data_IF_627163664620
#
_entry.id   IF_627163664620
#
_cell.length_a   1.000
_cell.length_b   1.000
_cell.length_c   1.000
_cell.angle_alpha   90.00
_cell.angle_beta   90.00
_cell.angle_gamma   90.00
#
_symmetry.space_group_name_H-M   'P 1'
#
loop_
_entity.id
_entity.type
_entity.pdbx_description
1 polymer ?
#
# COMPACT_ATOMS: atom_id res chain seq x y z
N UNK A 1 15.09 -31.97 -8.77
CA UNK A 1 16.56 -31.72 -7.58
C UNK A 1 15.71 -31.31 -6.22
N UNK A 2 16.40 -31.39 -5.21
CA UNK A 2 16.15 -30.82 -3.67
C UNK A 2 16.22 -29.16 -3.73
N UNK A 3 14.99 -28.47 -3.43
CA UNK A 3 14.97 -27.45 -3.15
C UNK A 3 15.99 -26.66 -2.27
N UNK A 4 16.22 -25.77 -2.70
CA UNK A 4 16.93 -24.79 -1.74
C UNK A 4 16.45 -23.27 -1.32
N UNK A 5 16.26 -23.20 0.08
CA UNK A 5 15.94 -22.21 0.79
C UNK A 5 16.69 -21.26 1.25
N UNK A 6 16.96 -20.24 0.84
CA UNK A 6 18.33 -18.99 1.08
C UNK A 6 18.01 -18.08 1.43
N UNK A 7 17.90 -18.15 2.89
CA UNK A 7 17.18 -16.45 3.46
C UNK A 7 18.47 -15.18 3.27
N UNK A 8 17.37 -13.92 2.76
CA UNK A 8 17.82 -12.78 1.94
C UNK A 8 17.81 -11.93 3.11
N UNK A 9 17.42 -11.48 4.32
CA UNK A 9 17.25 -11.07 5.07
C UNK A 9 17.72 -11.99 6.48
N UNK A 10 17.56 -10.98 7.55
CA UNK A 10 17.29 -12.37 9.38
C UNK A 10 15.80 -12.22 9.46
N UNK A 11 14.72 -11.57 8.94
CA UNK A 11 13.61 -11.55 9.63
C UNK A 11 12.66 -11.83 8.60
N UNK A 12 12.97 -11.46 7.23
CA UNK A 12 12.06 -11.99 5.94
C UNK A 12 12.99 -12.24 5.09
N UNK A 13 12.03 -12.72 3.55
CA UNK A 13 12.79 -13.30 2.23
C UNK A 13 13.60 -14.20 2.43
N UNK A 14 13.21 -15.05 1.09
CA UNK A 14 14.15 -15.50 0.68
C UNK A 14 14.40 -15.88 -0.72
N UNK A 15 15.22 -16.74 -1.04
CA UNK A 15 15.51 -17.03 -2.63
C UNK A 15 15.11 -18.59 -2.80
N UNK A 16 14.48 -19.23 -3.77
CA UNK A 16 14.09 -20.50 -3.62
C UNK A 16 15.21 -20.93 -5.02
N UNK A 17 15.73 -21.96 -5.16
CA UNK A 17 16.73 -22.37 -6.16
C UNK A 17 16.46 -23.88 -6.42
N UNK A 18 16.32 -24.51 -7.29
CA UNK A 18 16.24 -26.24 -7.79
C UNK A 18 14.93 -26.13 -8.12
N UNK A 19 13.69 -25.26 -8.08
CA UNK A 19 12.60 -24.89 -8.73
C UNK A 19 12.56 -24.43 -10.20
N UNK A 20 11.66 -25.23 -11.10
CA UNK A 20 11.38 -24.82 -12.52
C UNK A 20 10.08 -24.50 -12.81
N UNK A 21 9.50 -23.33 -12.34
CA UNK A 21 8.08 -23.11 -12.41
C UNK A 21 7.11 -23.35 -13.84
N UNK A 22 8.26 -23.09 -14.90
CA UNK A 22 7.50 -23.37 -16.21
C UNK A 22 7.14 -24.45 -16.50
N UNK A 23 6.82 -25.75 -15.41
CA UNK A 23 6.64 -27.07 -15.30
C UNK A 23 5.80 -27.30 -13.90
N UNK A 24 4.81 -28.46 -14.16
CA UNK A 24 3.82 -28.70 -13.08
C UNK A 24 4.93 -29.03 -11.50
N UNK A 25 4.57 -28.74 -10.50
CA UNK A 25 5.75 -29.13 -9.30
C UNK A 25 4.87 -30.55 -9.05
N UNK A 26 5.81 -31.27 -8.42
CA UNK A 26 5.28 -32.41 -7.63
C UNK A 26 5.06 -31.81 -6.34
N UNK A 27 4.05 -32.41 -5.45
CA UNK A 27 3.79 -32.51 -3.91
C UNK A 27 5.11 -32.29 -3.19
N UNK A 28 6.02 -32.72 -2.70
CA UNK A 28 7.44 -32.51 -2.29
C UNK A 28 7.59 -31.70 -2.18
N UNK A 29 7.88 -31.01 -3.56
CA UNK A 29 8.67 -29.82 -3.80
C UNK A 29 7.87 -28.61 -3.68
N UNK A 30 6.69 -28.85 -4.13
CA UNK A 30 5.60 -27.78 -3.54
C UNK A 30 5.10 -27.70 -1.69
N UNK A 31 5.54 -28.54 -1.30
CA UNK A 31 5.70 -28.27 0.37
C UNK A 31 6.16 -27.89 0.49
N UNK A 32 7.78 -28.04 0.45
CA UNK A 32 8.88 -26.98 0.64
C UNK A 32 8.85 -25.71 0.28
N UNK A 33 7.66 -24.97 -1.11
CA UNK A 33 7.55 -23.91 -1.65
C UNK A 33 6.64 -22.85 -0.22
N UNK A 34 5.36 -24.05 -0.11
CA UNK A 34 4.41 -23.31 0.75
C UNK A 34 4.89 -23.35 2.55
N UNK A 35 5.96 -24.09 2.76
CA UNK A 35 6.29 -23.76 3.97
C UNK A 35 7.03 -22.53 4.42
N UNK A 36 8.33 -22.39 2.54
CA UNK A 36 9.21 -21.07 2.99
C UNK A 36 8.15 -20.04 2.86
N UNK A 37 7.09 -20.12 2.11
CA UNK A 37 6.05 -19.25 1.89
C UNK A 37 5.81 -18.53 3.12
N UNK A 38 5.16 -19.18 4.16
CA UNK A 38 5.00 -18.84 5.40
C UNK A 38 6.01 -18.45 6.31
N UNK A 39 6.96 -19.19 6.77
CA UNK A 39 8.54 -18.66 7.22
C UNK A 39 8.90 -17.46 6.93
N UNK A 40 8.63 -17.05 5.32
CA UNK A 40 9.57 -16.03 5.19
C UNK A 40 9.25 -15.10 4.34
N UNK A 41 7.89 -15.08 4.00
CA UNK A 41 6.29 -14.20 3.52
C UNK A 41 7.14 -13.29 2.28
N UNK A 42 7.85 -13.57 1.77
CA UNK A 42 8.67 -12.92 0.24
C UNK A 42 9.47 -13.70 -0.22
N UNK A 43 9.23 -14.76 -1.38
CA UNK A 43 10.22 -15.49 -2.47
C UNK A 43 10.57 -15.18 -2.94
N UNK A 44 12.06 -15.23 -3.66
CA UNK A 44 12.31 -14.50 -4.98
C UNK A 44 12.88 -16.05 -5.79
N UNK A 45 12.51 -16.14 -7.03
CA UNK A 45 13.20 -17.27 -8.12
C UNK A 45 13.29 -16.91 -9.50
N UNK A 46 14.63 -16.89 -9.28
CA UNK A 46 15.19 -16.40 -10.65
C UNK A 46 15.44 -16.95 -12.32
N UNK A 47 15.21 -16.41 -12.97
CA UNK A 47 15.19 -17.13 -14.28
C UNK A 47 14.12 -17.98 -14.97
N UNK A 48 13.11 -17.54 -14.46
CA UNK A 48 11.93 -18.37 -14.56
C UNK A 48 11.06 -17.99 -15.58
N UNK A 49 11.64 -18.24 -16.82
CA UNK A 49 10.40 -18.07 -18.02
C UNK A 49 8.96 -18.44 -18.41
N UNK A 50 8.33 -17.86 -17.49
CA UNK A 50 6.51 -18.29 -17.34
C UNK A 50 6.34 -17.53 -18.60
N UNK A 51 5.13 -18.11 -19.34
CA UNK A 51 4.44 -17.39 -19.66
C UNK A 51 3.14 -17.02 -18.77
N UNK A 52 2.06 -16.13 -19.38
CA UNK A 52 1.00 -15.96 -19.15
C UNK A 52 -0.09 -17.34 -18.03
N UNK A 53 0.19 -18.31 -18.62
CA UNK A 53 -0.59 -19.37 -18.30
C UNK A 53 -0.07 -20.44 -17.34
N UNK A 54 1.44 -20.17 -17.45
CA UNK A 54 2.21 -20.98 -16.57
C UNK A 54 2.15 -19.86 -15.03
N UNK A 55 2.31 -18.93 -15.36
CA UNK A 55 2.21 -17.73 -14.04
C UNK A 55 0.44 -18.17 -13.14
N UNK A 56 -0.27 -18.35 -14.43
CA UNK A 56 -1.78 -18.32 -13.36
C UNK A 56 -1.63 -20.07 -12.62
N UNK A 57 -1.19 -20.80 -13.29
CA UNK A 57 -1.09 -22.46 -13.11
C UNK A 57 -0.09 -22.22 -11.36
N UNK A 58 1.02 -21.62 -11.20
CA UNK A 58 1.52 -21.58 -10.71
C UNK A 58 0.88 -20.62 -9.37
N UNK A 59 0.41 -19.64 -9.74
CA UNK A 59 -0.64 -18.77 -8.59
C UNK A 59 -1.68 -19.61 -8.01
N UNK A 60 -2.44 -20.71 -8.94
CA UNK A 60 -3.56 -21.31 -8.65
C UNK A 60 -3.04 -22.38 -7.37
N UNK A 61 -1.78 -22.54 -7.30
CA UNK A 61 -1.53 -23.45 -6.28
C UNK A 61 -1.44 -22.84 -4.95
N UNK A 62 -1.23 -21.86 -4.98
CA UNK A 62 -2.00 -20.70 -3.48
C UNK A 62 -3.40 -20.45 -3.37
N UNK A 63 -3.97 -20.56 -4.21
CA UNK A 63 -5.35 -20.52 -3.54
C UNK A 63 -6.37 -19.80 -5.06
N UNK A 64 -7.23 -19.41 -5.29
CA UNK A 64 -8.60 -19.04 -5.98
C UNK A 64 -7.66 -17.35 -6.58
N UNK A 65 -7.74 -17.27 -7.84
CA UNK A 65 -7.38 -15.75 -8.28
C UNK A 65 -8.16 -14.90 -8.01
N UNK A 66 -7.83 -13.39 -7.79
CA UNK A 66 -8.82 -11.96 -8.15
C UNK A 66 -8.53 -11.99 -9.49
N UNK A 67 -9.81 -11.39 -9.73
CA UNK A 67 -10.44 -10.69 -11.30
C UNK A 67 -9.85 -9.83 -11.19
N UNK A 68 -8.75 -9.14 -11.78
CA UNK A 68 -8.49 -7.53 -11.72
C UNK A 68 -9.78 -6.17 -12.66
N UNK A 69 -10.42 -5.63 -11.25
CA UNK A 69 -11.05 -4.63 -11.50
C UNK A 69 -10.49 -3.62 -11.57
N UNK A 70 -11.33 -1.97 -11.54
CA UNK A 70 -10.77 -0.59 -12.31
C UNK A 70 -9.52 -0.51 -13.37
N UNK A 71 -9.38 0.74 -13.26
CA UNK A 71 -8.70 0.85 -14.24
C UNK A 71 -6.77 0.53 -14.80
N UNK A 72 -6.99 -0.57 -14.37
CA UNK A 72 -5.65 -1.29 -14.44
C UNK A 72 -5.51 -2.03 -16.01
N UNK A 73 -4.44 -1.67 -16.94
CA UNK A 73 -4.62 -2.23 -18.45
C UNK A 73 -5.06 -3.55 -18.33
N UNK A 74 -4.97 -4.30 -17.25
CA UNK A 74 -5.32 -5.54 -17.48
C UNK A 74 -6.79 -5.84 -17.28
N UNK A 75 -7.62 -4.80 -16.97
CA UNK A 75 -8.81 -5.05 -16.61
C UNK A 75 -9.90 -6.06 -17.20
N UNK A 76 -10.44 -6.70 -16.25
CA UNK A 76 -11.23 -8.19 -17.02
C UNK A 76 -10.47 -9.29 -16.39
N UNK A 77 -9.62 -9.07 -16.88
CA UNK A 77 -8.36 -10.36 -16.62
C UNK A 77 -8.08 -11.00 -15.21
N UNK A 78 -7.38 -12.10 -14.90
CA UNK A 78 -6.74 -12.96 -13.77
C UNK A 78 -5.58 -11.91 -13.05
N UNK A 79 -4.96 -11.10 -14.40
CA UNK A 79 -3.91 -10.19 -13.75
C UNK A 79 -4.16 -8.69 -14.09
N UNK A 80 -3.39 -8.48 -13.16
CA UNK A 80 -2.88 -7.07 -12.89
C UNK A 80 -1.53 -6.53 -13.57
N UNK A 81 -1.78 -5.85 -14.27
CA UNK A 81 -0.23 -5.36 -15.44
C UNK A 81 0.40 -4.06 -14.77
N UNK A 82 1.79 -3.60 -14.03
CA UNK A 82 2.71 -3.10 -13.66
C UNK A 82 3.37 -2.49 -15.02
N UNK A 83 3.07 -1.95 -15.80
CA UNK A 83 3.50 -1.60 -17.21
C UNK A 83 3.06 -0.20 -17.68
N UNK A 84 4.61 0.23 -18.15
CA UNK A 84 4.47 1.79 -18.78
C UNK A 84 3.77 1.83 -20.65
N UNK A 85 3.69 0.11 -20.95
CA UNK A 85 3.22 -0.01 -22.13
C UNK A 85 1.78 -0.18 -22.32
N UNK A 86 1.39 0.43 -23.37
CA UNK A 86 -0.37 -0.02 -23.52
C UNK A 86 -0.61 -1.45 -24.00
N UNK A 87 -1.32 -2.37 -23.18
CA UNK A 87 -1.96 -3.74 -23.58
C UNK A 87 -2.47 -3.95 -25.46
N UNK A 88 -3.08 -3.50 -25.63
CA UNK A 88 -3.54 -2.99 -27.37
C UNK A 88 -2.30 -2.59 -28.21
N UNK A 89 -1.33 -1.78 -28.02
CA UNK A 89 -0.36 -1.60 -28.70
C UNK A 89 0.79 -1.54 -28.50
N UNK A 90 1.22 -1.90 -27.43
CA UNK A 90 2.68 -2.24 -26.79
C UNK A 90 3.35 -0.92 -26.89
N UNK A 91 3.16 0.25 -26.81
CA UNK A 91 3.77 1.37 -27.35
C UNK A 91 3.56 2.01 -25.84
N UNK A 92 4.78 3.10 -25.46
CA UNK A 92 4.31 3.35 -23.95
C UNK A 92 3.83 4.53 -24.47
N UNK A 93 2.94 4.67 -22.34
CA UNK A 93 1.80 5.36 -22.28
C UNK A 93 2.09 6.17 -21.84
N UNK A 94 1.75 7.97 -22.33
CA UNK A 94 2.07 9.38 -21.96
C UNK A 94 1.84 9.28 -20.35
N UNK A 95 2.68 10.15 -19.75
CA UNK A 95 3.23 10.60 -18.54
C UNK A 95 1.82 11.00 -17.59
N UNK A 96 1.02 11.89 -18.32
CA UNK A 96 -0.18 12.45 -17.95
C UNK A 96 -0.96 11.79 -18.05
N UNK A 97 -1.10 10.47 -18.67
CA UNK A 97 -2.49 9.73 -19.20
C UNK A 97 -2.84 8.95 -17.25
N UNK A 98 -4.57 9.34 -17.19
CA UNK A 98 -4.66 8.88 -16.12
C UNK A 98 -4.47 7.15 -15.61
N UNK A 99 -4.21 6.84 -16.68
CA UNK A 99 -3.60 4.85 -16.25
C UNK A 99 -1.94 5.22 -15.72
N UNK A 100 -1.04 5.99 -15.63
CA UNK A 100 0.61 6.61 -15.47
C UNK A 100 0.11 6.70 -13.88
N UNK A 101 -0.94 7.71 -14.06
CA UNK A 101 -1.69 8.05 -12.99
C UNK A 101 -2.04 7.30 -11.92
N UNK A 102 -2.60 6.55 -11.63
CA UNK A 102 -3.42 5.40 -11.34
C UNK A 102 -1.83 4.41 -10.50
N UNK A 103 -1.08 4.06 -11.34
CA UNK A 103 0.28 3.48 -11.17
C UNK A 103 1.20 4.30 -10.53
N UNK A 104 1.33 5.17 -9.85
CA UNK A 104 1.96 6.13 -9.00
C UNK A 104 1.91 5.29 -7.61
N UNK A 105 0.55 4.76 -7.36
CA UNK A 105 -0.15 5.08 -6.32
C UNK A 105 0.71 3.76 -5.49
N UNK A 106 1.31 2.99 -6.37
CA UNK A 106 1.93 2.06 -6.46
C UNK A 106 3.43 1.82 -5.87
N UNK A 107 3.78 3.41 -5.61
CA UNK A 107 5.18 3.40 -5.06
C UNK A 107 4.68 4.48 -4.10
N UNK A 108 3.49 4.01 -3.31
CA UNK A 108 3.38 4.04 -1.79
C UNK A 108 3.22 3.06 -1.28
N UNK A 109 3.60 3.01 0.17
CA UNK A 109 3.85 1.41 0.80
C UNK A 109 2.32 1.00 1.22
N UNK A 110 2.00 -0.47 0.84
CA UNK A 110 0.65 -0.43 0.46
C UNK A 110 0.66 -2.58 0.99
N UNK A 111 -0.42 -2.93 1.37
CA UNK A 111 -1.02 -4.04 1.07
C UNK A 111 -1.93 -4.67 -0.26
N UNK A 112 -1.73 -5.30 -0.92
CA UNK A 112 -2.49 -5.51 -1.80
C UNK A 112 -3.95 -5.70 -1.71
N UNK A 113 -4.92 -4.99 -2.19
CA UNK A 113 -6.59 -5.70 -2.08
C UNK A 113 -7.11 -5.42 -0.41
N UNK A 114 -5.97 -4.90 0.48
CA UNK A 114 -6.40 -4.35 2.06
C UNK A 114 -7.73 -3.19 1.52
N UNK A 115 -8.38 -2.86 0.33
CA UNK A 115 -9.40 -2.36 0.40
C UNK A 115 -10.90 -2.58 -0.12
N UNK A 116 -10.50 -3.98 0.11
CA UNK A 116 -11.61 -5.50 0.05
C UNK A 116 -12.30 -5.91 1.20
N UNK A 117 -13.22 -6.43 1.34
CA UNK A 117 -13.57 -6.97 2.84
C UNK A 117 -13.20 -8.62 2.65
N UNK A 118 -12.79 -8.95 1.47
CA UNK A 118 -11.71 -10.21 1.75
C UNK A 118 -10.25 -9.79 1.04
N UNK A 119 -9.06 -9.06 1.94
CA UNK A 119 -8.03 -8.81 0.60
C UNK A 119 -7.04 -9.78 0.19
N UNK A 120 -6.08 -9.79 -0.36
CA UNK A 120 -5.21 -10.75 -1.04
C UNK A 120 -4.42 -11.95 0.19
N UNK A 121 -4.52 -12.63 -0.05
CA UNK A 121 -3.49 -14.02 0.16
C UNK A 121 -2.04 -13.44 0.09
N UNK A 122 -1.68 -13.39 -1.36
CA UNK A 122 -0.25 -13.37 -1.58
C UNK A 122 -0.49 -12.86 -3.26
N UNK A 123 0.41 -11.96 -3.71
CA UNK A 123 0.86 -11.56 -4.50
C UNK A 123 2.07 -12.42 -5.25
N UNK A 124 1.77 -12.39 -6.89
CA UNK A 124 3.01 -12.91 -7.57
C UNK A 124 3.13 -12.33 -8.71
N UNK A 125 4.46 -11.65 -9.15
CA UNK A 125 4.70 -10.55 -10.07
C UNK A 125 6.08 -11.23 -10.61
N UNK A 126 5.90 -11.34 -12.07
CA UNK A 126 6.64 -11.43 -12.68
C UNK A 126 7.52 -10.44 -13.51
N UNK A 127 8.87 -10.52 -13.80
CA UNK A 127 9.56 -9.63 -14.85
C UNK A 127 9.53 -10.04 -16.51
N UNK A 128 8.67 -9.32 -17.11
CA UNK A 128 8.95 -9.38 -18.64
C UNK A 128 10.10 -8.19 -19.37
N UNK A 129 9.77 -7.29 -18.66
CA UNK A 129 10.85 -6.31 -19.27
C UNK A 129 11.12 -5.27 -18.22
N UNK A 130 12.49 -5.19 -17.83
CA UNK A 130 13.66 -4.31 -17.28
C UNK A 130 13.62 -3.27 -17.50
N UNK A 131 13.66 -1.98 -16.38
CA UNK A 131 14.67 -1.28 -17.08
C UNK A 131 15.71 -1.23 -16.46
N UNK A 132 16.83 -0.41 -17.08
CA UNK A 132 18.61 -0.82 -17.19
C UNK A 132 18.54 0.20 -15.39
N UNK A 133 18.06 1.18 -14.94
CA UNK A 133 17.89 1.35 -13.91
C UNK A 133 16.65 1.95 -13.21
N UNK A 134 16.92 1.98 -11.85
CA UNK A 134 15.35 2.05 -11.39
C UNK A 134 14.58 0.90 -10.75
N UNK A 135 12.90 0.87 -10.62
CA UNK A 135 12.34 0.50 -11.02
C UNK A 135 12.15 -1.04 -10.41
N UNK A 136 12.85 -1.04 -8.99
CA UNK A 136 12.85 -2.69 -7.68
C UNK A 136 11.56 -2.26 -7.06
N UNK A 137 11.71 -3.50 -6.70
CA UNK A 137 10.31 -2.93 -5.67
C UNK A 137 10.89 -3.54 -3.85
N UNK A 138 10.49 -2.65 -3.48
CA UNK A 138 10.58 -2.78 -1.61
C UNK A 138 9.59 -3.32 -1.00
N UNK A 139 10.07 -4.10 -0.10
CA UNK A 139 9.11 -5.10 1.04
C UNK A 139 9.24 -4.54 2.47
N UNK A 140 8.52 -4.79 2.92
CA UNK A 140 8.37 -4.37 4.51
C UNK A 140 7.76 -5.38 5.39
N UNK A 141 8.70 -6.24 6.89
CA UNK A 141 7.46 -6.96 6.95
C UNK A 141 7.23 -6.26 8.65
N UNK A 142 5.82 -6.32 8.12
CA UNK A 142 4.68 -6.16 9.26
C UNK A 142 4.84 -6.80 10.17
N UNK A 143 5.20 -7.91 10.31
CA UNK A 143 5.00 -9.04 11.28
C UNK A 143 6.37 -9.52 11.88
N UNK A 144 7.25 -8.75 10.91
CA UNK A 144 8.37 -8.07 12.03
C UNK A 144 8.35 -7.15 13.31
N UNK A 145 7.93 -6.24 12.40
CA UNK A 145 7.85 -4.83 13.09
C UNK A 145 6.70 -4.69 13.89
N UNK A 146 5.56 -6.04 13.99
CA UNK A 146 4.69 -5.72 15.34
C UNK A 146 5.11 -6.26 16.66
N UNK A 147 6.19 -6.60 16.74
CA UNK A 147 6.89 -7.24 17.88
C UNK A 147 7.77 -6.28 18.76
N UNK A 148 8.06 -5.54 17.16
CA UNK A 148 9.25 -4.26 17.71
C UNK A 148 8.17 -3.09 18.01
N UNK A 149 7.53 -2.95 18.30
CA UNK A 149 6.32 -1.64 18.71
C UNK A 149 6.20 -1.35 20.11
N UNK A 150 7.35 -0.05 20.71
CA UNK A 150 6.50 0.66 21.85
C UNK A 150 5.70 -0.24 22.58
N UNK A 151 5.38 -0.51 24.28
CA UNK A 151 4.54 -0.94 24.50
C UNK A 151 3.20 -0.06 24.48
N UNK A 152 3.26 1.05 24.60
CA UNK A 152 1.88 1.86 24.78
C UNK A 152 1.51 2.40 23.27
N UNK A 153 2.40 2.26 22.55
CA UNK A 153 1.90 2.19 21.04
C UNK A 153 0.98 0.76 20.52
N UNK A 154 2.03 -0.61 21.04
CA UNK A 154 1.32 -1.83 20.98
C UNK A 154 -0.29 -1.74 21.37
N UNK A 155 -0.05 -1.30 22.60
CA UNK A 155 -1.29 -1.54 23.21
C UNK A 155 -2.48 -0.82 22.43
N UNK A 156 -2.17 0.79 22.18
CA UNK A 156 -3.19 1.17 21.19
C UNK A 156 -3.94 0.95 20.13
N UNK A 157 -2.89 -0.23 19.31
CA UNK A 157 -3.79 -0.49 18.16
C UNK A 157 -4.01 -1.58 18.40
N UNK A 158 -4.07 -2.65 19.32
CA UNK A 158 -4.38 -4.10 19.52
C UNK A 158 -5.54 -4.47 19.32
N UNK A 159 -6.72 -3.69 19.18
CA UNK A 159 -7.77 -3.82 19.23
C UNK A 159 -8.44 -2.84 18.08
N UNK A 160 -7.46 -1.55 17.86
CA UNK A 160 -7.88 -0.83 16.83
C UNK A 160 -8.44 -1.45 15.40
N UNK A 161 -9.43 -0.82 14.73
CA UNK A 161 -9.85 -0.28 13.98
C UNK A 161 -9.61 0.26 12.31
N UNK A 162 -9.03 0.45 11.50
CA UNK A 162 -8.42 0.86 10.25
C UNK A 162 -9.40 0.66 9.30
N UNK A 163 -9.89 1.94 8.55
CA UNK A 163 -10.44 2.23 7.17
C UNK A 163 -9.84 2.37 6.17
N UNK A 164 -9.74 0.87 5.71
CA UNK A 164 -9.24 1.10 4.02
C UNK A 164 -10.08 1.68 2.72
N UNK A 165 -10.00 2.62 2.28
CA UNK A 165 -10.27 3.29 1.09
C UNK A 165 -9.53 3.19 0.00
N UNK A 166 -10.04 2.47 -0.89
CA UNK A 166 -9.38 2.70 -2.30
C UNK A 166 -9.20 4.08 -2.84
N UNK A 167 -10.00 4.77 -2.75
CA UNK A 167 -9.95 6.35 -3.55
C UNK A 167 -9.23 7.40 -2.89
N UNK A 168 -9.08 6.93 -1.32
CA UNK A 168 -7.73 7.64 -0.39
C UNK A 168 -6.89 7.70 -1.09
N UNK A 169 -6.43 6.50 -1.19
CA UNK A 169 -4.85 6.23 -1.60
C UNK A 169 -4.32 6.52 -3.30
N UNK A 170 -5.74 6.93 -3.61
CA UNK A 170 -5.65 7.41 -5.39
C UNK A 170 -4.93 9.33 -4.89
N UNK A 171 -6.53 10.00 -4.05
CA UNK A 171 -5.97 10.97 -3.60
C UNK A 171 -4.94 11.69 -3.20
N UNK A 172 -3.88 10.71 -2.62
CA UNK A 172 -2.86 10.97 -2.05
C UNK A 172 -1.78 11.23 -2.89
N UNK A 173 -2.07 10.57 -4.41
CA UNK A 173 -1.38 10.98 -5.47
C UNK A 173 -1.93 12.17 -6.51
N UNK A 174 -3.23 12.52 -6.95
CA UNK A 174 -4.16 13.20 -7.31
C UNK A 174 -5.21 13.76 -6.92
N UNK A 175 -5.15 14.68 -5.86
CA UNK A 175 -6.68 14.95 -5.35
C UNK A 175 -8.09 15.09 -6.56
N UNK A 176 -9.09 14.60 -6.34
CA UNK A 176 -9.98 14.18 -6.85
C UNK A 176 -9.82 13.19 -8.01
N UNK A 177 -8.61 12.45 -7.81
CA UNK A 177 -8.62 10.90 -9.22
C UNK A 177 -10.19 10.34 -9.43
N UNK A 178 -11.00 9.56 -8.14
CA UNK A 178 -12.01 9.50 -9.10
C UNK A 178 -13.48 10.03 -8.93
N UNK A 179 -13.79 10.30 -9.32
CA UNK A 179 -15.61 10.39 -9.42
C UNK A 179 -16.17 10.11 -8.36
N UNK A 180 -17.39 10.93 -7.84
CA UNK A 180 -18.42 9.89 -7.36
C UNK A 180 -19.17 8.69 -7.16
N UNK A 181 -19.38 8.88 -8.63
CA UNK A 181 -19.60 6.98 -9.25
C UNK A 181 -18.55 6.30 -9.51
N UNK A 182 -17.31 6.77 -9.16
CA UNK A 182 -16.26 5.55 -9.25
C UNK A 182 -15.93 5.32 -7.51
N UNK A 183 -16.34 6.42 -6.65
CA UNK A 183 -16.06 6.07 -5.46
C UNK A 183 -16.82 5.31 -4.74
N UNK A 184 -18.26 5.37 -5.37
CA UNK A 184 -19.25 4.62 -4.76
C UNK A 184 -19.49 3.07 -5.29
N UNK A 185 -18.66 2.94 -6.19
CA UNK A 185 -18.04 1.28 -6.90
C UNK A 185 -17.02 0.51 -6.09
N UNK A 186 -16.54 0.93 -5.03
CA UNK A 186 -14.98 0.98 -3.66
C UNK A 186 -15.57 1.50 -3.15
N UNK A 187 -16.61 1.31 -2.10
CA UNK A 187 -17.04 1.61 -0.93
C UNK A 187 -15.57 1.39 0.36
N UNK A 188 -15.23 2.17 0.85
CA UNK A 188 -14.88 1.65 2.33
C UNK A 188 -14.91 0.79 3.13
N UNK A 189 -14.26 -0.48 3.34
CA UNK A 189 -14.00 -1.19 4.10
C UNK A 189 -13.18 -1.18 5.73
N UNK A 190 -13.45 -2.01 6.60
CA UNK A 190 -13.15 -1.99 7.96
C UNK A 190 -12.33 -3.24 8.44
N UNK A 191 -10.92 -3.17 8.74
CA UNK A 191 -10.33 -4.11 8.80
C UNK A 191 -9.27 -3.66 10.37
N UNK A 192 -9.11 -5.01 10.83
CA UNK A 192 -8.23 -4.73 12.52
C UNK A 192 -6.92 -4.80 12.14
N UNK A 193 -6.28 -3.72 12.33
CA UNK A 193 -4.97 -2.74 12.16
C UNK A 193 -3.64 -3.87 12.74
N UNK A 194 -4.25 -4.91 13.50
CA UNK A 194 -3.50 -6.37 14.08
C UNK A 194 -4.17 -7.68 14.01
N UNK A 195 -3.55 -8.07 12.76
CA UNK A 195 -4.19 -9.27 12.58
C UNK A 195 -3.52 -10.59 12.82
N UNK A 196 -4.05 -11.49 13.27
CA UNK A 196 -3.43 -12.88 12.95
C UNK A 196 -3.18 -13.47 11.56
N UNK A 197 -2.07 -13.91 11.50
CA UNK A 197 -2.09 -15.48 10.37
C UNK A 197 -2.48 -16.74 10.67
N UNK A 198 -3.81 -17.48 10.00
CA UNK A 198 -4.27 -18.20 10.67
C UNK A 198 -3.54 -20.27 10.71
N UNK A 199 -2.73 -19.71 9.87
CA UNK A 199 -1.88 -20.51 8.94
C UNK A 199 -0.65 -21.42 10.40
N UNK A 200 -0.12 -19.93 10.98
CA UNK A 200 1.26 -20.09 11.85
C UNK A 200 0.73 -19.16 13.27
N UNK A 201 -0.35 -18.36 13.54
CA UNK A 201 -0.78 -17.71 14.70
C UNK A 201 0.44 -16.59 15.24
N UNK A 202 1.24 -16.31 13.91
CA UNK A 202 1.59 -14.70 14.03
C UNK A 202 0.96 -13.64 13.64
N UNK A 203 1.49 -12.37 14.39
CA UNK A 203 1.06 -11.35 14.36
C UNK A 203 1.30 -9.84 13.22
N UNK A 204 0.58 -9.41 12.74
CA UNK A 204 1.37 -8.65 11.83
C UNK A 204 0.34 -6.83 11.64
N UNK A 205 1.17 -6.20 11.44
CA UNK A 205 -0.01 -4.94 10.87
C UNK A 205 -0.60 -4.64 9.44
N UNK A 206 -1.93 -4.26 9.31
CA UNK A 206 -2.36 -4.07 8.25
C UNK A 206 -2.44 -2.46 8.22
N UNK A 207 -1.93 -1.80 7.32
CA UNK A 207 -2.14 -0.46 7.00
C UNK A 207 -1.58 -0.16 5.59
N UNK A 208 -0.89 0.76 5.46
CA UNK A 208 -0.33 1.55 4.17
C UNK A 208 -1.40 2.49 3.28
N UNK A 209 -1.19 3.09 2.20
CA UNK A 209 -1.56 3.15 1.37
C UNK A 209 -3.09 3.75 1.39
N UNK A 210 -3.85 2.71 1.52
CA UNK A 210 -5.38 2.28 1.45
C UNK A 210 -5.82 3.38 3.30
N UNK A 211 -5.12 2.79 3.90
CA UNK A 211 -5.64 2.80 5.54
C UNK A 211 -5.45 4.64 5.71
N UNK A 212 -6.79 4.49 5.72
CA UNK A 212 -7.71 6.39 5.90
C UNK A 212 -7.15 6.98 7.01
N UNK A 213 -7.81 6.36 8.08
CA UNK A 213 -8.33 6.57 9.66
C UNK A 213 -8.49 5.09 10.48
N UNK A 214 -8.31 5.98 11.51
CA UNK A 214 -8.69 4.56 12.78
C UNK A 214 -10.27 4.76 13.27
N UNK A 215 -11.14 4.04 13.41
CA UNK A 215 -12.53 4.33 13.52
C UNK A 215 -12.36 4.23 15.25
N UNK A 216 -13.35 5.21 15.44
CA UNK A 216 -13.18 5.76 16.97
C UNK A 216 -12.41 6.80 17.47
N UNK A 217 -11.27 7.47 16.97
CA UNK A 217 -10.67 8.48 16.91
C UNK A 217 -10.73 9.47 16.21
N UNK A 218 -10.35 10.74 16.61
CA UNK A 218 -10.53 11.96 15.63
C UNK A 218 -9.50 11.50 14.44
N UNK A 219 -9.92 12.24 13.44
CA UNK A 219 -9.68 11.99 11.61
C UNK A 219 -8.43 12.10 12.25
N UNK A 220 -7.67 12.92 12.51
CA UNK A 220 -6.16 13.75 12.41
C UNK A 220 -5.38 12.72 13.29
N UNK A 221 -6.06 12.48 14.31
CA UNK A 221 -5.38 11.55 15.88
C UNK A 221 -5.36 9.94 14.52
N UNK A 222 -6.04 9.47 14.15
CA UNK A 222 -6.07 8.61 13.55
C UNK A 222 -5.39 8.22 12.07
N UNK A 223 -5.36 9.51 11.17
CA UNK A 223 -4.22 9.96 10.65
C UNK A 223 -2.49 9.47 11.13
N UNK A 224 -2.47 10.60 11.72
CA UNK A 224 -1.26 10.64 12.40
C UNK A 224 -0.83 9.27 13.44
N UNK A 225 -1.65 8.45 13.86
CA UNK A 225 -1.28 6.90 14.51
C UNK A 225 -0.70 6.12 13.03
N UNK A 226 -1.59 6.13 12.52
CA UNK A 226 -1.37 5.19 11.17
C UNK A 226 -0.03 5.69 10.23
N UNK A 227 0.45 6.82 10.19
CA UNK A 227 1.62 7.58 9.77
C UNK A 227 2.53 7.22 10.67
N UNK A 228 3.12 7.08 12.09
CA UNK A 228 3.68 6.66 13.52
C UNK A 228 3.87 4.99 12.90
N UNK A 229 2.79 4.26 12.35
CA UNK A 229 3.10 2.94 12.51
C UNK A 229 3.70 2.53 11.31
N UNK A 230 2.91 3.15 10.06
CA UNK A 230 3.92 3.14 8.97
C UNK A 230 5.29 3.75 8.51
N UNK A 231 5.61 4.76 9.72
CA UNK A 231 7.21 4.94 9.88
C UNK A 231 8.23 4.11 10.29
N UNK A 232 7.41 2.97 11.26
CA UNK A 232 7.91 2.31 12.30
C UNK A 232 8.17 0.65 11.13
N UNK A 233 6.96 0.57 10.52
CA UNK A 233 7.32 -0.47 9.73
C UNK A 233 8.26 -0.52 8.77
N UNK A 234 8.51 0.81 8.20
CA UNK A 234 9.39 1.29 6.88
C UNK A 234 10.95 0.83 7.22
N UNK A 235 11.03 1.05 8.82
CA UNK A 235 12.63 1.74 9.08
C UNK A 235 13.26 -0.25 8.31
N UNK A 236 14.42 0.45 8.20
CA UNK A 236 15.62 -0.42 7.34
C UNK A 236 15.81 -2.12 7.47
N UNK A 237 15.81 -2.01 8.73
CA UNK A 237 16.13 -3.67 9.57
C UNK A 237 15.11 -4.68 9.44
N UNK A 238 13.92 -4.10 9.13
CA UNK A 238 11.96 -4.40 8.35
C UNK A 238 11.89 -4.91 6.96
N UNK A 239 12.91 -4.17 6.08
CA UNK A 239 12.88 -3.94 4.59
C UNK A 239 13.86 -4.92 3.64
N UNK A 240 13.62 -5.33 2.34
CA UNK A 240 14.10 -5.87 1.44
C UNK A 240 14.11 -4.97 0.36
N UNK A 241 14.88 -4.81 -0.82
CA UNK A 241 14.86 -4.52 -1.66
C UNK A 241 15.39 -5.48 -2.34
N UNK A 242 14.38 -5.19 -3.61
CA UNK A 242 14.32 -6.31 -4.94
C UNK A 242 14.58 -5.45 -5.95
N UNK A 243 16.00 -5.71 -6.46
CA UNK A 243 16.56 -5.00 -7.98
C UNK A 243 15.96 -6.20 -8.79
N UNK A 244 15.46 -6.40 -10.33
CA UNK A 244 14.86 -6.67 -10.65
C UNK A 244 15.58 -7.44 -11.72
N UNK A 245 16.04 -9.02 -12.45
CA UNK A 245 16.50 -9.33 -13.47
C UNK A 245 15.14 -9.61 -14.53
N UNK A 246 14.99 -9.71 -15.55
CA UNK A 246 14.36 -10.49 -16.33
C UNK A 246 13.86 -11.81 -16.17
N UNK A 247 13.08 -12.37 -16.29
CA UNK A 247 12.70 -14.01 -15.32
C UNK A 247 12.67 -14.11 -14.05
N UNK A 248 12.54 -13.28 -12.97
CA UNK A 248 12.48 -12.77 -12.02
C UNK A 248 11.18 -12.95 -11.58
N UNK A 249 10.26 -14.12 -10.95
CA UNK A 249 9.39 -13.99 -10.36
C UNK A 249 9.81 -13.61 -8.64
N UNK A 250 8.80 -13.05 -8.26
CA UNK A 250 8.48 -12.55 -6.82
C UNK A 250 7.08 -13.21 -6.32
N UNK A 251 6.68 -13.53 -4.81
CA UNK A 251 5.61 -13.82 -4.88
C UNK A 251 5.70 -13.55 -2.95
N UNK A 252 4.64 -12.63 -2.87
CA UNK A 252 4.66 -12.18 -1.14
C UNK A 252 3.39 -12.39 -0.42
N UNK A 253 3.33 -12.37 0.63
CA UNK A 253 2.34 -12.76 1.80
C UNK A 253 1.58 -11.51 1.98
N UNK A 254 0.70 -10.60 1.66
CA UNK A 254 -0.33 -9.43 1.42
C UNK A 254 -0.78 -9.11 3.45
N UNK A 255 -0.66 -11.11 3.79
CA UNK A 255 -1.61 -10.70 5.04
C UNK A 255 -0.24 -10.23 6.19
N UNK A 256 1.05 -9.79 5.45
CA UNK A 256 2.25 -9.35 6.60
C UNK A 256 3.28 -9.00 6.31
N UNK A 257 2.87 -8.47 5.03
CA UNK A 257 3.88 -7.41 3.76
C UNK A 257 3.25 -6.31 3.77
N UNK A 258 4.18 -5.27 3.31
CA UNK A 258 3.77 -3.90 3.02
C UNK A 258 4.95 -3.74 1.50
N UNK A 259 4.26 -3.25 0.39
CA UNK A 259 5.63 -3.38 -0.54
C UNK A 259 5.28 -2.00 -1.33
N UNK A 260 6.17 -1.53 -1.93
CA UNK A 260 6.05 -0.23 -2.83
C UNK A 260 7.13 -0.62 -4.25
N UNK A 261 6.51 -0.05 -5.60
CA UNK A 261 7.67 0.16 -6.46
C UNK A 261 8.34 1.76 -6.43
N UNK A 262 9.87 1.48 -6.80
CA UNK A 262 10.99 2.33 -6.52
C UNK A 262 10.59 3.32 -8.10
N UNK A 263 10.79 4.61 -8.05
CA UNK A 263 11.20 5.43 -9.82
C UNK A 263 12.05 4.46 -10.79
N UNK A 264 11.25 4.99 -11.95
CA UNK A 264 12.44 4.67 -13.10
C UNK A 264 11.90 5.69 -14.19
N UNK A 265 13.23 5.74 -15.05
CA UNK A 265 12.80 7.10 -16.35
C UNK A 265 11.31 5.87 -17.25
N UNK A 266 10.09 6.39 -16.88
CA UNK A 266 9.36 6.02 -17.83
C UNK A 266 9.35 6.52 -18.88
N UNK A 267 9.53 7.48 -19.39
CA UNK A 267 9.98 8.34 -20.75
C UNK A 267 10.94 7.19 -21.41
N UNK A 268 12.04 7.37 -20.95
CA UNK A 268 13.30 6.00 -21.42
C UNK A 268 13.12 5.29 -21.49
N UNK A 269 12.40 4.59 -20.43
CA UNK A 269 12.44 3.01 -20.46
C UNK A 269 10.73 2.45 -20.61
N UNK A 270 11.37 1.01 -21.13
CA UNK A 270 10.14 0.30 -21.01
C UNK A 270 10.47 -0.60 -19.60
N UNK A 271 9.21 -0.52 -19.32
CA UNK A 271 9.12 -2.04 -17.95
C UNK A 271 7.59 -2.38 -18.12
N UNK A 272 7.79 -3.91 -17.99
CA UNK A 272 6.60 -5.36 -18.04
C UNK A 272 6.66 -5.72 -17.00
N UNK A 273 6.29 -5.46 -16.17
CA UNK A 273 5.53 -6.46 -15.04
C UNK A 273 4.16 -6.99 -14.83
N UNK A 274 3.95 -8.39 -14.75
CA UNK A 274 2.72 -9.50 -14.89
C UNK A 274 2.43 -9.73 -13.42
N UNK A 275 1.20 -9.26 -12.92
CA UNK A 275 1.10 -10.32 -11.69
C UNK A 275 -0.25 -10.77 -11.71
N UNK A 276 -0.27 -11.46 -10.78
CA UNK A 276 -1.45 -12.53 -10.43
C UNK A 276 -1.58 -12.17 -9.10
N UNK A 277 -3.07 -12.25 -8.65
CA UNK A 277 -3.33 -11.65 -7.32
C UNK A 277 -4.02 -12.68 -6.77
N UNK A 278 -3.69 -13.54 -5.47
CA UNK A 278 -4.97 -14.60 -5.11
C UNK A 278 -5.57 -13.92 -3.62
N UNK A 279 -6.77 -14.28 -3.95
CA UNK A 279 -7.62 -13.79 -3.02
C UNK A 279 -7.43 -14.25 -1.63
N UNK A 280 -7.62 -14.02 -0.03
CA UNK A 280 -7.72 -14.73 1.00
C UNK A 280 -9.03 -15.47 1.02
N UNK A 281 -9.23 -16.46 1.58
CA UNK A 281 -10.40 -17.43 1.94
C UNK A 281 -11.57 -16.68 2.61
N UNK A 282 -11.37 -15.86 3.67
CA UNK A 282 -13.10 -15.29 4.22
C UNK A 282 -12.38 -13.81 4.36
N UNK A 283 -13.67 -12.98 4.80
CA UNK A 283 -13.55 -11.65 5.43
C UNK A 283 -12.45 -11.63 6.86
N UNK A 284 -12.24 -10.80 7.26
CA UNK A 284 -10.93 -10.48 8.19
C UNK A 284 -12.12 -10.43 9.73
N UNK A 285 -12.40 -11.13 10.35
CA UNK A 285 -13.19 -11.36 11.83
C UNK A 285 -13.02 -9.62 12.59
N UNK A 286 -13.39 -9.31 13.15
CA UNK A 286 -13.60 -7.96 13.87
C UNK A 286 -14.32 -8.20 15.19
N UNK A 287 -13.44 -8.96 15.78
CA UNK A 287 -14.43 -8.73 17.74
C UNK A 287 -14.84 -7.29 18.19
N UNK A 288 -16.02 -7.48 18.12
CA UNK A 288 -16.50 -5.95 19.10
C UNK A 288 -16.42 -6.21 20.14
N UNK A 289 -15.63 -5.45 20.51
CA UNK A 289 -15.35 -5.71 22.22
C UNK A 289 -15.11 -4.26 22.36
N UNK A 290 -15.68 -3.45 22.68
CA UNK A 290 -15.58 -2.13 22.98
C UNK A 290 -14.59 -1.25 21.81
N UNK A 291 -15.01 -0.11 22.24
CA UNK A 291 -13.32 0.73 21.59
C UNK A 291 -12.31 0.73 22.83
N UNK A 292 -10.97 1.20 22.97
CA UNK A 292 -10.16 1.34 23.38
C UNK A 292 -11.14 2.30 24.97
N UNK A 293 -10.84 1.39 25.93
CA UNK A 293 -11.27 2.28 27.18
C UNK A 293 -10.47 3.70 27.14
N UNK A 294 -10.45 4.81 27.20
CA UNK A 294 -9.72 6.01 27.17
C UNK A 294 -9.31 6.02 28.82
N UNK A 295 -8.15 5.81 29.10
CA UNK A 295 -7.55 5.85 30.27
C UNK A 295 -8.01 7.43 30.86
N UNK A 296 -8.38 6.84 32.37
CA UNK A 296 -9.15 8.32 32.23
C UNK A 296 -8.38 9.40 32.43
N UNK A 297 -8.91 10.85 32.16
CA UNK A 297 -8.68 12.16 31.88
C UNK A 297 -7.97 12.21 33.25
N UNK A 298 -6.53 13.05 33.27
CA UNK A 298 -6.12 13.52 34.75
C UNK A 298 -7.09 14.44 34.65
N UNK A 299 -6.71 14.33 36.28
CA UNK A 299 -7.48 15.37 36.74
C UNK A 299 -7.52 16.90 36.54
N UNK A 300 -8.45 17.95 36.18
CA UNK A 300 -8.24 18.86 36.03
C UNK A 300 -7.46 19.97 37.02
N UNK A 301 -6.68 20.29 36.84
CA UNK A 301 -5.99 20.94 38.42
C UNK A 301 -6.23 22.28 37.81
N UNK A 302 -7.01 23.45 38.26
CA UNK A 302 -7.88 24.94 38.20
C UNK A 302 -7.54 25.08 39.28
N UNK A 303 -6.27 25.32 39.82
CA UNK A 303 -5.62 25.77 41.31
C UNK A 303 -4.83 27.22 41.35
N UNK A 304 -5.14 28.02 40.93
CA UNK A 304 -4.23 29.39 40.83
C UNK A 304 -3.13 29.48 42.81
N UNK A 305 -1.64 29.32 42.04
CA UNK A 305 -0.72 29.83 43.35
C UNK A 305 -1.03 30.88 44.07
N UNK A 306 -1.52 31.53 45.46
CA UNK A 306 -1.46 32.81 45.94
C UNK A 306 -0.79 32.44 47.50
N UNK A 307 0.63 32.92 48.23
CA UNK A 307 1.12 32.90 49.11
C UNK A 307 1.01 31.95 50.19
N UNK A 308 1.81 31.10 50.84
CA UNK A 308 1.49 31.00 52.45
C UNK A 308 2.29 32.02 53.11
N UNK A 309 1.78 32.05 54.60
CA UNK A 309 2.13 33.39 55.29
C UNK A 309 2.69 32.58 56.15
N UNK A 310 3.55 33.07 57.61
CA UNK A 310 4.32 32.55 57.81
C UNK A 310 4.14 31.61 59.09
N UNK A 311 5.19 31.04 59.80
CA UNK A 311 5.05 30.83 60.97
C UNK A 311 6.30 31.12 61.50
N UNK A 312 6.74 31.08 63.08
CA UNK A 312 7.82 31.86 63.16
C UNK A 312 8.82 30.49 64.02
N UNK A 313 9.99 31.45 64.60
CA UNK A 313 11.57 29.89 64.88
C UNK A 313 11.53 29.07 64.85
N UNK A 314 13.33 28.39 65.17
CA UNK A 314 14.01 29.11 66.05
C UNK A 314 14.98 28.36 65.88
N UNK A 315 16.59 28.90 65.98
CA UNK A 315 18.19 27.74 65.98
C UNK A 315 17.84 26.81 65.45
N UNK A 316 19.25 26.38 64.81
CA UNK A 316 20.86 26.74 65.08
C UNK A 316 21.72 26.71 63.59
N UNK A 317 22.85 27.34 63.70
CA UNK A 317 24.07 27.18 62.78
C UNK A 317 24.87 26.18 62.52
N UNK A 318 26.04 26.27 62.52
CA UNK A 318 26.96 26.81 61.07
C UNK A 318 26.84 26.34 59.82
N UNK A 319 27.60 26.23 58.87
CA UNK A 319 29.17 27.11 59.00
C UNK A 319 29.53 27.19 57.36
N UNK A 320 30.35 28.71 57.29
CA UNK A 320 31.20 28.98 56.65
C UNK A 320 31.03 29.68 54.54
N UNK A 321 31.64 30.40 54.58
CA UNK A 321 31.36 31.03 53.11
C UNK A 321 33.18 30.90 52.98
N UNK A 322 34.17 31.31 51.54
CA UNK A 322 33.74 32.69 51.05
C UNK A 322 33.73 32.87 49.69
N UNK A 323 33.63 33.70 49.14
CA UNK A 323 33.44 34.74 48.10
C UNK A 323 34.24 34.44 46.98
N UNK A 324 33.94 34.70 45.57
CA UNK A 324 34.78 34.93 44.42
C UNK A 324 35.57 36.27 43.93
N UNK A 325 36.34 36.39 43.09
CA UNK A 325 36.16 37.83 42.12
C UNK A 325 36.32 37.64 40.64
N UNK A 326 36.12 38.90 40.24
CA UNK A 326 35.32 39.18 38.86
C UNK A 326 35.91 40.30 38.21
N UNK A 327 35.56 40.22 36.89
CA UNK A 327 35.57 41.45 36.50
C UNK A 327 36.83 42.13 35.46
N UNK A 328 36.59 42.65 34.42
CA UNK A 328 37.15 43.67 33.09
C UNK A 328 38.02 43.35 32.25
N UNK A 329 38.03 43.24 30.77
CA UNK A 329 36.73 44.90 30.52
C UNK A 329 36.73 44.86 28.76
N UNK A 330 35.81 46.23 28.43
CA UNK A 330 36.11 46.42 26.65
C UNK A 330 37.09 47.58 26.77
N UNK A 331 37.27 48.09 25.28
CA UNK A 331 36.09 48.08 24.45
C UNK A 331 36.66 47.85 22.69
N UNK A 332 36.05 48.02 21.46
CA UNK A 332 35.45 49.40 21.06
C UNK A 332 34.99 49.19 19.84
N UNK A 333 34.40 49.92 18.93
CA UNK A 333 33.49 50.29 17.70
C UNK A 333 34.02 51.56 16.88
N UNK A 334 34.63 51.66 15.52
CA UNK A 334 33.88 52.16 14.51
C UNK A 334 33.45 51.03 13.53
N UNK A 335 32.59 51.49 12.39
CA UNK A 335 31.89 52.49 11.79
C UNK A 335 30.85 51.68 11.21
N UNK A 336 29.70 52.37 10.26
CA UNK A 336 28.83 52.30 9.38
C UNK A 336 29.17 53.55 8.42
N UNK A 337 28.77 53.41 7.12
CA UNK A 337 27.53 53.94 6.96
C UNK A 337 26.43 53.11 5.93
N UNK A 338 25.19 53.64 6.18
CA UNK A 338 24.37 54.61 5.31
C UNK A 338 24.22 54.51 4.05
N UNK A 339 22.67 55.03 3.48
CA UNK A 339 21.73 54.59 3.29
C UNK A 339 20.97 54.37 2.32
N UNK A 340 19.80 54.49 2.23
CA UNK A 340 18.08 54.34 2.60
C UNK A 340 17.15 54.32 1.74
N UNK A 341 15.98 53.88 2.42
CA UNK A 341 14.80 53.84 1.85
C UNK A 341 14.22 54.01 0.38
N UNK A 342 13.22 53.74 -0.09
CA UNK A 342 12.12 54.43 0.29
C UNK A 342 10.58 53.34 -0.01
N UNK A 343 9.30 52.78 0.57
CA UNK A 343 8.79 52.63 -0.13
C UNK A 343 7.92 53.50 -0.75
N UNK A 344 6.31 52.89 -1.42
CA UNK A 344 5.02 53.04 -0.55
C UNK A 344 4.20 52.06 -1.06
N UNK A 345 2.83 52.04 0.00
CA UNK A 345 1.70 51.05 0.06
C UNK A 345 0.83 51.68 -0.91
N UNK A 346 0.30 50.62 -1.52
CA UNK A 346 -2.11 50.99 -1.81
C UNK A 346 -2.12 49.32 -2.25
N UNK A 347 -3.27 48.89 -1.85
CA UNK A 347 -3.97 47.78 -2.08
C UNK A 347 -5.10 48.55 -2.89
N UNK A 348 -5.94 47.67 -4.35
CA UNK A 348 -7.43 48.12 -3.98
C UNK A 348 -8.03 46.74 -3.95
N UNK A 349 -9.85 47.02 -3.53
CA UNK A 349 -10.03 46.05 -3.34
C UNK A 349 -11.30 45.29 -4.06
N UNK A 350 -11.90 43.85 -3.96
CA UNK A 350 -12.50 42.96 -5.12
C UNK A 350 -13.78 43.56 -5.84
N UNK A 351 -13.97 43.10 -7.25
CA UNK A 351 -15.39 43.03 -7.28
C UNK A 351 -16.03 42.34 -7.34
N UNK A 352 -17.15 42.52 -6.55
CA UNK A 352 -18.35 41.57 -5.92
C UNK A 352 -19.20 41.33 -7.40
N UNK A 353 -19.74 40.34 -7.85
CA UNK A 353 -20.57 40.08 -8.51
C UNK A 353 -21.55 38.45 -8.07
N UNK A 354 -23.22 38.82 -7.94
CA UNK A 354 -23.84 38.21 -7.85
C UNK A 354 -24.48 37.52 -9.32
N UNK A 355 -24.77 36.37 -9.24
CA UNK A 355 -25.22 35.61 -10.25
C UNK A 355 -25.60 34.03 -10.19
N UNK A 356 -26.56 34.08 -9.62
CA UNK A 356 -27.50 32.42 -9.54
C UNK A 356 -28.86 32.96 -8.89
N UNK A 357 -29.91 32.26 -9.65
CA UNK A 357 -29.35 30.84 -10.57
C UNK A 357 -30.91 31.04 -11.94
N UNK A 358 -30.67 30.33 -12.77
CA UNK A 358 -31.60 30.12 -13.37
C UNK A 358 -31.85 28.88 -14.35
N UNK A 359 -32.44 27.29 -13.91
CA UNK A 359 -33.38 26.62 -14.78
C UNK A 359 -34.31 26.35 -14.26
N UNK A 360 -35.10 25.64 -15.28
CA UNK A 360 -35.39 25.16 -16.32
C UNK A 360 -36.28 25.08 -17.49
N UNK A 361 -35.74 24.41 -18.36
CA UNK A 361 -37.25 24.40 -19.95
C UNK A 361 -36.76 22.75 -20.09
N UNK A 362 -37.70 22.32 -19.88
CA UNK A 362 -38.59 20.95 -20.95
C UNK A 362 -38.68 21.74 -22.21
N UNK A 363 -39.12 20.40 -23.39
CA UNK A 363 -40.75 19.97 -23.52
C UNK A 363 -40.46 19.01 -23.23
N UNK A 364 -41.64 18.06 -23.75
CA UNK A 364 -42.09 17.20 -23.54
C UNK A 364 -42.23 16.24 -25.19
N UNK A 365 -41.93 15.05 -25.02
CA UNK A 365 -42.53 14.05 -26.28
C UNK A 365 -43.21 12.97 -25.07
N UNK A 366 -44.07 12.50 -25.77
CA UNK A 366 -44.86 11.36 -25.11
C UNK A 366 -44.72 9.86 -25.50
N UNK A 367 -44.69 9.16 -24.79
CA UNK A 367 -45.40 7.65 -24.75
C UNK A 367 -45.37 6.85 -25.94
N UNK A 368 -44.37 5.47 -26.22
CA UNK A 368 -45.25 4.61 -26.85
C UNK A 368 -44.24 3.35 -26.11
N UNK A 369 -44.97 2.58 -25.40
CA UNK A 369 -44.38 0.91 -25.29
C UNK A 369 -45.59 -0.22 -25.88
N UNK A 370 -45.55 -1.03 -25.46
CA UNK A 370 -44.48 -2.15 -24.38
C UNK A 370 -44.05 -3.30 -25.34
N UNK A 371 -43.35 -4.25 -23.80
CA UNK A 371 -43.16 -5.72 -23.73
C UNK A 371 -42.26 -6.28 -24.44
N UNK A 372 -41.93 -7.56 -23.45
CA UNK A 372 -41.00 -8.98 -24.11
C UNK A 372 -39.62 -9.16 -24.85
N UNK A 373 -39.44 -10.09 -23.85
CA UNK A 373 -38.05 -10.24 -24.12
C UNK A 373 -38.52 -12.13 -23.29
N UNK A 374 -37.95 -13.08 -23.81
CA UNK A 374 -36.71 -13.45 -24.82
C UNK A 374 -36.74 -15.01 -25.23
N UNK A 375 -36.47 -15.08 -26.55
CA UNK A 375 -36.36 -16.75 -26.89
C UNK A 375 -34.86 -16.73 -27.75
N UNK A 376 -34.59 -18.16 -27.75
CA UNK A 376 -33.02 -17.86 -28.42
C UNK A 376 -32.74 -18.95 -30.08
N UNK A 377 -31.87 -18.54 -30.57
CA UNK A 377 -31.59 -19.31 -32.24
C UNK A 377 -30.66 -20.47 -31.56
N UNK A 378 -31.28 -21.29 -32.50
CA UNK A 378 -31.40 -23.24 -32.42
C UNK A 378 -29.42 -22.96 -33.10
N UNK A 379 -28.80 -24.36 -32.64
CA UNK A 379 -27.65 -24.86 -32.86
C UNK A 379 -27.30 -25.67 -34.24
N UNK A 380 -27.40 -25.30 -35.74
CA UNK A 380 -26.56 -26.51 -37.03
C UNK A 380 -25.77 -25.76 -37.23
N UNK A 381 -24.95 -26.54 -37.21
CA UNK A 381 -23.75 -27.05 -38.30
C UNK A 381 -22.16 -27.04 -37.78
N UNK A 382 -21.90 -28.30 -38.32
CA UNK A 382 -20.66 -29.04 -37.71
C UNK A 382 -19.71 -28.73 -39.12
N UNK A 383 -18.45 -28.31 -38.47
CA UNK A 383 -17.40 -29.00 -39.97
C UNK A 383 -15.98 -30.18 -39.51
N UNK A 384 -16.32 -31.00 -40.63
CA UNK A 384 -15.07 -32.03 -41.10
C UNK A 384 -13.89 -32.25 -40.14
N UNK A 385 -14.13 -33.71 -40.48
CA UNK A 385 -12.71 -34.67 -39.37
C UNK A 385 -11.13 -33.94 -40.50
N UNK A 386 -9.97 -33.89 -40.16
CA UNK A 386 -9.24 -34.16 -41.18
C UNK A 386 -8.61 -36.16 -41.52
N UNK A 387 -7.79 -36.39 -42.74
CA UNK A 387 -8.34 -37.39 -42.67
C UNK A 387 -6.77 -38.09 -42.69
N UNK A 388 -6.18 -39.48 -42.92
CA UNK A 388 -5.25 -40.51 -42.75
C UNK A 388 -4.13 -40.44 -44.25
N UNK A 389 -3.32 -40.90 -43.71
CA UNK A 389 -2.01 -41.55 -44.70
C UNK A 389 -1.56 -40.72 -45.41
N UNK A 390 -0.40 -41.22 -46.21
CA UNK A 390 0.22 -42.44 -45.97
C UNK A 390 2.11 -42.36 -45.96
N UNK A 391 2.54 -43.01 -45.38
CA UNK A 391 4.11 -43.40 -45.50
C UNK A 391 4.62 -44.06 -46.58
N UNK A 392 5.39 -43.74 -47.39
CA UNK A 392 6.31 -44.46 -48.17
C UNK A 392 7.39 -44.52 -48.19
N UNK A 393 8.33 -46.18 -48.49
CA UNK A 393 9.29 -46.19 -48.21
C UNK A 393 10.15 -47.01 -49.29
N UNK A 394 11.33 -47.11 -49.34
CA UNK A 394 12.04 -47.78 -50.01
C UNK A 394 12.93 -46.31 -51.83
N UNK A 395 14.40 -46.15 -52.04
CA UNK A 395 14.98 -47.58 -52.12
C UNK A 395 16.19 -46.68 -51.41
#
# INVERSE_FOLDING_TARGET
MAIAVTRLTPVFAARIEGADLTRPLDEPSWAVIRAAFEEHSVLVFHGQALDDEGQIAFSRRFGNLEVTRSMNPAAGTPFARQSNLDMKTGEVIPADDRRMVYQLANMLWHSDSSFKPVPALCSLLSARIVPPEGGATEFASARAAYPSLPAPLKARVERAIAVHDFAWSRDQVRPGFFTDQERAAFPPVRHPIVRTNPVNGRRALLLGAHASHVEGLALEEGRALLKQLLEHVAQPQFCYRHEWTEGDLVVWDNRCVLHRGTPYDTARHKRLMQRTTVSGEREIEIHSHGGPDMAPNPPNVRGAPAEPSRPSGSREGPDMAPNPPNVRGAPAEPSRPSGSREGPDMAPNPPNVRGAPAEPSRPSGSREGPDMAPKPPDAHHAPAEPGRSSISRST
#
